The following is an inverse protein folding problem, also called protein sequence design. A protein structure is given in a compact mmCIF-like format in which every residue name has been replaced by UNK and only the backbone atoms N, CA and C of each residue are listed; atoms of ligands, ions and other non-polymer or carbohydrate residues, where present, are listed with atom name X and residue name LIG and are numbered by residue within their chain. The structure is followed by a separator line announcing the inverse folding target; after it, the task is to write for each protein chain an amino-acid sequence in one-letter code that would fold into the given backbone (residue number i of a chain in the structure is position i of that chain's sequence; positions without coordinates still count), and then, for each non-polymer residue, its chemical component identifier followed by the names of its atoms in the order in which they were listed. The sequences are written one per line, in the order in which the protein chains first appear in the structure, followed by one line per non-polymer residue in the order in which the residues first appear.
data_IF_860719703603
#
_entry.id   IF_860719703603
#
_cell.length_a   1.000
_cell.length_b   1.000
_cell.length_c   1.000
_cell.angle_alpha   90.00
_cell.angle_beta   90.00
_cell.angle_gamma   90.00
#
_symmetry.space_group_name_H-M   'P 1'
#
loop_
_entity.id
_entity.type
_entity.pdbx_description
1 polymer ?
#
# COMPACT_ATOMS: atom_id res chain seq x y z
N UNK A 1 -3.64 17.41 20.78
CA UNK A 1 -4.79 17.42 20.06
C UNK A 1 -4.38 18.50 19.02
N UNK A 2 -4.50 18.03 18.07
CA UNK A 2 -4.15 18.83 16.30
C UNK A 2 -4.59 20.85 16.22
N UNK A 3 -3.79 21.11 15.81
CA UNK A 3 -4.08 22.85 15.71
C UNK A 3 -4.89 22.83 14.05
N UNK A 4 -5.70 23.95 13.89
CA UNK A 4 -5.72 23.93 12.39
C UNK A 4 -4.44 24.56 12.03
N UNK A 5 -3.50 25.15 12.37
CA UNK A 5 -2.57 25.44 11.51
C UNK A 5 -1.45 24.21 10.92
N UNK A 6 -1.93 23.56 11.99
CA UNK A 6 -0.91 21.86 11.31
C UNK A 6 -1.82 21.44 10.87
N UNK A 7 -3.20 21.06 10.40
CA UNK A 7 -3.91 20.13 9.77
C UNK A 7 -3.70 21.39 8.71
N UNK A 8 -3.35 22.52 8.36
CA UNK A 8 -3.39 22.85 6.85
C UNK A 8 -1.79 22.64 6.28
N UNK A 9 -0.91 22.76 7.56
CA UNK A 9 0.57 22.23 6.75
C UNK A 9 0.75 21.24 6.91
N UNK A 10 -0.15 19.92 7.35
CA UNK A 10 0.29 18.89 6.97
C UNK A 10 -0.35 18.42 5.51
N UNK A 11 -1.83 18.72 5.38
CA UNK A 11 -2.36 18.96 4.13
C UNK A 11 -1.58 19.59 2.87
N UNK A 12 -0.93 20.81 2.97
CA UNK A 12 0.15 21.11 2.03
C UNK A 12 1.47 20.14 2.19
N UNK A 13 1.83 19.35 3.03
CA UNK A 13 3.21 18.99 2.97
C UNK A 13 3.05 17.42 1.94
N UNK A 14 1.49 16.64 2.01
CA UNK A 14 1.03 15.62 1.45
C UNK A 14 0.31 16.30 -0.42
N UNK A 15 0.21 17.72 -0.20
CA UNK A 15 -0.36 18.02 -1.26
C UNK A 15 -1.76 17.99 -1.76
N UNK A 16 -2.58 17.42 -0.75
CA UNK A 16 -3.68 16.83 -0.46
C UNK A 16 -4.80 18.07 -0.55
N UNK A 17 -5.69 18.31 -1.22
CA UNK A 17 -6.98 19.24 -1.14
C UNK A 17 -7.53 19.04 -0.09
N UNK A 18 -8.53 19.48 0.11
CA UNK A 18 -9.42 19.98 1.43
C UNK A 18 -10.77 19.14 1.52
N UNK A 19 -11.05 18.81 -0.12
CA UNK A 19 -11.80 17.59 -0.52
C UNK A 19 -11.48 16.18 0.29
N UNK A 20 -10.18 15.77 -0.13
CA UNK A 20 -9.57 14.77 0.30
C UNK A 20 -9.41 14.65 1.33
N UNK A 21 -8.95 15.01 2.01
CA UNK A 21 -9.00 14.97 3.55
C UNK A 21 -10.00 15.23 4.13
N UNK A 22 -11.30 15.73 4.18
CA UNK A 22 -12.57 15.24 4.37
C UNK A 22 -13.14 14.07 4.18
N UNK A 23 -13.08 13.57 2.64
CA UNK A 23 -13.39 12.14 1.84
C UNK A 23 -12.70 11.24 3.13
N UNK A 24 -11.23 10.82 2.83
CA UNK A 24 -10.41 10.19 3.77
C UNK A 24 -10.41 10.27 5.18
N UNK A 25 -10.92 11.22 6.01
CA UNK A 25 -11.26 11.79 7.14
C UNK A 25 -12.92 11.15 7.89
N UNK A 26 -13.75 10.65 6.44
CA UNK A 26 -15.27 10.29 6.78
C UNK A 26 -15.92 11.14 7.54
N UNK A 27 -15.56 12.88 7.01
CA UNK A 27 -16.37 13.94 7.55
C UNK A 27 -17.11 15.01 6.26
N UNK A 28 -17.97 15.74 6.58
CA UNK A 28 -18.09 17.24 5.27
C UNK A 28 -17.35 18.23 4.98
N UNK A 29 -17.15 18.03 3.70
CA UNK A 29 -15.87 19.20 3.43
C UNK A 29 -16.60 20.75 4.25
N UNK A 30 -17.61 20.97 4.24
CA UNK A 30 -17.66 21.97 5.49
C UNK A 30 -17.92 21.99 6.55
N UNK A 31 -17.46 20.89 7.08
CA UNK A 31 -16.73 20.64 8.76
C UNK A 31 -15.28 20.62 8.93
N UNK A 32 -15.21 20.29 7.52
CA UNK A 32 -13.09 20.49 8.01
C UNK A 32 -12.92 22.05 7.77
N UNK A 33 -13.36 23.10 6.46
CA UNK A 33 -13.39 24.26 6.59
C UNK A 33 -13.51 24.79 7.43
N UNK A 34 -14.60 25.00 8.30
CA UNK A 34 -14.91 25.48 9.34
C UNK A 34 -13.33 25.07 10.31
N UNK A 35 -13.27 23.66 10.36
CA UNK A 35 -12.50 23.34 11.51
C UNK A 35 -10.39 24.03 11.25
N UNK A 36 -10.18 24.20 9.79
CA UNK A 36 -9.35 24.68 9.28
C UNK A 36 -9.20 26.54 9.23
N UNK A 37 -10.54 27.03 9.57
CA UNK A 37 -10.48 28.68 10.03
C UNK A 37 -10.41 28.63 11.37
N UNK A 38 -10.75 27.52 12.25
CA UNK A 38 -10.55 27.86 13.73
C UNK A 38 -12.10 28.49 13.73
N UNK A 39 -13.28 28.10 13.24
CA UNK A 39 -14.84 28.43 14.13
C UNK A 39 -15.46 27.05 14.12
N UNK A 40 -16.39 27.40 15.40
CA UNK A 40 -16.71 26.10 16.55
C UNK A 40 -15.92 25.74 17.15
N UNK A 41 -16.62 24.66 17.49
CA UNK A 41 -15.70 23.70 18.67
C UNK A 41 -15.94 22.09 18.64
N UNK A 42 -14.63 21.76 17.48
CA UNK A 42 -14.77 20.19 16.89
C UNK A 42 -14.70 19.49 18.06
N UNK A 43 -15.85 18.59 17.81
CA UNK A 43 -15.38 17.36 18.53
C UNK A 43 -14.08 16.27 18.29
N UNK A 44 -13.88 16.22 19.96
CA UNK A 44 -12.52 15.22 20.11
C UNK A 44 -12.10 13.80 18.71
N UNK A 45 -13.39 13.37 18.80
CA UNK A 45 -13.36 12.07 17.26
C UNK A 45 -13.50 12.54 16.13
N UNK A 46 -13.31 14.01 16.07
CA UNK A 46 -13.85 14.31 14.63
C UNK A 46 -12.02 15.07 14.09
N UNK A 47 -11.35 15.59 15.25
CA UNK A 47 -9.99 15.72 15.59
C UNK A 47 -9.59 14.16 15.01
N UNK A 48 -9.62 13.83 15.95
CA UNK A 48 -9.18 12.28 15.60
C UNK A 48 -9.00 11.79 14.13
N UNK A 49 -10.16 11.95 13.90
CA UNK A 49 -10.55 11.23 12.48
C UNK A 49 -9.46 11.89 11.50
N UNK A 50 -9.27 12.96 11.44
CA UNK A 50 -8.32 13.85 10.57
C UNK A 50 -7.00 13.49 11.14
N UNK A 51 -6.53 13.15 12.07
CA UNK A 51 -5.18 13.12 12.67
C UNK A 51 -4.87 11.79 12.21
N UNK A 52 -5.48 10.49 12.69
CA UNK A 52 -5.73 9.25 12.10
C UNK A 52 -5.22 9.50 10.14
N UNK A 53 -6.31 9.92 9.44
CA UNK A 53 -5.97 10.00 8.11
C UNK A 53 -4.74 10.78 7.87
N UNK A 54 -4.31 11.89 8.32
CA UNK A 54 -3.37 12.58 8.05
C UNK A 54 -1.97 11.67 8.26
N UNK A 55 -1.96 10.89 9.44
CA UNK A 55 -0.72 9.69 10.05
C UNK A 55 -0.64 8.70 9.51
N UNK A 56 -2.00 8.49 8.62
CA UNK A 56 -1.71 7.28 7.57
C UNK A 56 -1.33 7.53 5.86
N UNK A 57 -1.10 8.65 6.01
CA UNK A 57 -0.79 9.37 4.81
C UNK A 57 0.81 9.74 5.20
N UNK A 58 1.40 9.56 6.31
CA UNK A 58 2.56 9.37 6.62
C UNK A 58 3.02 10.93 7.48
N UNK A 59 1.80 11.94 7.62
CA UNK A 59 2.39 12.66 8.31
C UNK A 59 2.40 12.56 10.05
N UNK A 60 3.35 13.17 10.37
CA UNK A 60 3.41 12.98 12.20
C UNK A 60 3.22 14.86 12.33
N UNK A 61 2.52 14.64 13.75
CA UNK A 61 2.06 16.13 14.05
C UNK A 61 2.48 16.32 15.44
N UNK A 62 3.39 16.72 15.92
CA UNK A 62 3.34 17.33 17.65
C UNK A 62 3.74 18.53 17.97
N UNK A 63 3.51 18.82 19.23
CA UNK A 63 3.48 20.02 19.97
C UNK A 63 3.68 19.88 21.38
N UNK A 64 4.30 20.39 21.66
CA UNK A 64 4.71 21.13 23.12
C UNK A 64 4.57 22.31 23.77
N UNK A 65 5.17 23.00 24.57
CA UNK A 65 4.49 24.47 25.49
C UNK A 65 5.59 25.43 24.24
N UNK A 66 6.64 24.69 23.59
CA UNK A 66 7.12 25.44 22.82
C UNK A 66 7.05 25.58 21.73
N UNK A 67 6.83 24.60 20.82
CA UNK A 67 6.87 24.30 19.44
C UNK A 67 5.73 23.46 18.62
N UNK A 68 5.14 23.87 17.80
CA UNK A 68 4.11 22.67 17.12
C UNK A 68 4.96 22.45 15.87
N UNK A 69 4.66 21.00 15.63
CA UNK A 69 5.65 20.55 14.08
C UNK A 69 4.99 19.31 13.55
N UNK A 70 5.45 19.93 12.24
CA UNK A 70 4.61 18.53 11.32
C UNK A 70 5.59 17.92 10.33
N UNK A 71 5.78 16.73 10.51
CA UNK A 71 6.83 15.79 9.90
C UNK A 71 6.20 14.69 8.84
N UNK A 72 6.66 15.13 7.77
CA UNK A 72 6.25 14.20 7.16
C UNK A 72 7.42 12.72 6.23
N UNK A 73 7.18 11.48 6.77
CA UNK A 73 7.71 10.31 6.53
C UNK A 73 7.77 10.15 5.26
N UNK A 74 8.72 10.19 4.41
CA UNK A 74 9.24 9.80 3.19
C UNK A 74 9.45 8.23 2.40
N UNK A 75 9.88 8.00 3.63
CA UNK A 75 10.03 6.64 3.75
C UNK A 75 9.47 5.70 4.98
N UNK A 76 8.25 4.51 4.16
CA UNK A 76 7.96 3.64 5.12
C UNK A 76 8.33 2.39 5.01
N UNK A 77 8.91 1.71 5.68
CA UNK A 77 9.33 0.09 5.63
C UNK A 77 8.76 -0.76 6.40
N UNK A 78 7.48 -1.08 6.56
CA UNK A 78 6.58 -1.85 7.43
C UNK A 78 7.24 -3.21 8.34
N UNK A 79 7.13 -4.05 9.06
CA UNK A 79 7.86 -4.88 10.04
C UNK A 79 7.16 -6.32 9.41
N UNK A 80 7.67 -7.56 9.50
CA UNK A 80 7.22 -8.54 9.15
C UNK A 80 5.94 -9.14 10.00
N UNK A 81 5.73 -8.78 11.25
CA UNK A 81 4.62 -8.72 12.50
C UNK A 81 3.46 -8.43 11.95
N UNK A 82 3.13 -7.59 11.29
CA UNK A 82 2.40 -6.89 11.24
C UNK A 82 1.42 -7.18 9.81
N UNK A 83 1.57 -8.50 9.43
CA UNK A 83 1.22 -8.66 7.38
C UNK A 83 -0.04 -8.36 7.92
N UNK A 84 -1.47 -8.96 8.66
CA UNK A 84 -2.41 -8.91 8.59
C UNK A 84 -2.93 -7.16 8.61
N UNK A 85 -2.09 -6.29 9.22
CA UNK A 85 -2.32 -4.92 9.31
C UNK A 85 -2.02 -4.31 7.65
N UNK A 86 -0.59 -4.84 7.34
CA UNK A 86 -0.11 -4.73 6.02
C UNK A 86 -0.98 -4.96 4.90
N UNK A 87 -1.47 -5.70 4.58
CA UNK A 87 -2.76 -6.16 3.89
C UNK A 87 -3.95 -5.04 3.97
N UNK A 88 -4.05 -4.86 4.88
CA UNK A 88 -4.95 -3.63 5.01
C UNK A 88 -4.47 -2.48 5.10
N UNK A 89 -3.68 -1.85 5.44
CA UNK A 89 -3.19 -0.66 5.07
C UNK A 89 -2.37 -0.75 3.15
N UNK A 90 -2.43 -1.45 2.74
CA UNK A 90 -1.66 -2.16 1.68
C UNK A 90 -3.48 -1.27 0.75
N UNK A 91 -4.30 -2.38 0.83
CA UNK A 91 -5.68 -1.95 0.36
C UNK A 91 -6.29 -0.87 0.69
N UNK A 92 -6.53 0.01 1.84
CA UNK A 92 -6.49 1.06 2.11
C UNK A 92 -5.81 2.23 1.01
N UNK A 93 -4.34 2.15 1.16
CA UNK A 93 -3.46 3.09 0.61
C UNK A 93 -4.20 2.89 -0.77
N UNK A 94 -4.20 1.65 -1.98
CA UNK A 94 -4.61 1.38 -3.17
C UNK A 94 -6.04 1.91 -3.31
N UNK A 95 -7.04 2.20 -2.20
CA UNK A 95 -8.55 2.52 -2.44
C UNK A 95 -8.70 3.98 -3.07
N UNK A 96 -10.28 4.12 -3.32
CA UNK A 96 -10.05 5.52 -4.43
C UNK A 96 -10.26 6.44 -3.12
N UNK A 97 -10.30 6.45 -1.85
CA UNK A 97 -10.74 7.34 -0.73
C UNK A 97 -8.93 7.54 0.22
N UNK A 98 -7.54 6.97 -0.43
CA UNK A 98 -6.27 7.08 -0.12
C UNK A 98 -6.31 8.35 -0.21
N UNK A 99 -5.43 9.34 0.69
CA UNK A 99 -5.18 10.86 0.78
C UNK A 99 -3.87 10.81 -0.24
N UNK A 100 -3.12 9.60 -0.45
CA UNK A 100 -1.96 9.72 -1.29
C UNK A 100 -2.44 8.90 -2.84
N UNK A 101 -2.36 9.81 -3.80
CA UNK A 101 -2.48 8.69 -4.91
C UNK A 101 -1.02 8.05 -5.49
N UNK A 102 -1.13 7.13 -5.56
CA UNK A 102 -0.16 5.76 -6.19
C UNK A 102 0.77 6.53 -7.73
N UNK A 103 1.67 6.84 -7.72
CA UNK A 103 2.29 7.28 -9.03
C UNK A 103 2.56 5.91 -9.57
N UNK A 104 3.02 4.84 -8.94
CA UNK A 104 3.99 3.95 -9.46
C UNK A 104 3.95 2.77 -8.19
N UNK A 105 3.28 1.11 -8.95
CA UNK A 105 3.14 0.20 -7.78
C UNK A 105 3.72 -0.70 -8.65
N UNK A 106 4.66 -1.26 -7.93
CA UNK A 106 6.12 -2.30 -8.48
C UNK A 106 5.68 -3.20 -7.58
N UNK A 107 5.56 -4.35 -8.17
CA UNK A 107 5.41 -6.18 -7.65
C UNK A 107 6.45 -6.45 -7.84
N UNK A 108 7.34 -6.65 -6.65
CA UNK A 108 8.83 -8.24 -6.78
C UNK A 108 8.39 -9.58 -6.35
N UNK A 109 9.33 -10.67 -6.60
CA UNK A 109 8.97 -11.53 -6.12
C UNK A 109 10.69 -11.35 -5.26
N UNK A 110 10.76 -11.84 -3.95
CA UNK A 110 12.28 -12.07 -3.54
C UNK A 110 12.65 -13.49 -3.14
N UNK A 111 13.45 -14.22 -2.87
CA UNK A 111 14.10 -15.00 -2.01
C UNK A 111 13.61 -15.17 -0.39
N UNK A 112 13.29 -15.38 0.60
CA UNK A 112 13.45 -15.71 2.42
C UNK A 112 14.72 -16.25 2.54
N UNK A 113 15.12 -15.87 3.07
CA UNK A 113 16.52 -16.22 4.01
C UNK A 113 16.23 -17.19 4.63
N UNK A 114 15.22 -17.33 5.33
CA UNK A 114 14.33 -18.43 5.97
C UNK A 114 14.95 -19.72 5.03
N UNK A 115 15.62 -20.57 5.65
CA UNK A 115 15.78 -22.30 5.41
C UNK A 115 14.23 -22.97 5.68
N UNK A 116 14.02 -23.40 4.38
CA UNK A 116 12.41 -24.25 4.32
C UNK A 116 13.13 -25.65 5.10
N UNK A 117 12.46 -26.41 5.45
CA UNK A 117 12.63 -28.22 6.07
C UNK A 117 12.88 -28.86 4.65
N UNK A 118 13.12 -28.16 3.77
CA UNK A 118 12.79 -29.24 2.33
C UNK A 118 14.18 -28.56 1.53
N UNK A 119 14.91 -27.73 2.02
CA UNK A 119 15.89 -26.91 1.43
C UNK A 119 15.55 -25.87 0.70
N UNK A 120 14.30 -25.74 0.25
CA UNK A 120 14.61 -24.78 -1.36
C UNK A 120 14.13 -23.38 -0.51
N UNK A 121 14.94 -22.60 -0.97
CA UNK A 121 14.33 -20.91 -0.36
C UNK A 121 12.93 -20.71 -1.00
N UNK A 122 12.47 -20.63 -0.14
CA UNK A 122 10.66 -20.40 -0.07
C UNK A 122 10.81 -18.06 -0.65
N UNK A 123 9.86 -18.51 -1.46
CA UNK A 123 9.51 -16.93 -2.54
C UNK A 123 8.66 -16.27 -1.75
N UNK A 124 8.97 -14.97 -1.27
CA UNK A 124 7.84 -13.81 -0.69
C UNK A 124 8.05 -12.61 -1.64
N UNK A 125 6.55 -12.35 -1.66
CA UNK A 125 6.47 -11.12 -2.28
C UNK A 125 6.39 -10.00 -1.71
N UNK A 126 7.00 -8.75 -2.78
CA UNK A 126 7.39 -7.42 -2.03
C UNK A 126 6.55 -6.78 -3.01
N UNK A 127 6.03 -5.43 -2.64
CA UNK A 127 5.58 -4.55 -3.03
C UNK A 127 6.16 -3.07 -2.61
N UNK A 128 6.32 -2.50 -3.47
CA UNK A 128 6.63 -0.86 -3.75
C UNK A 128 5.30 0.24 -3.97
N UNK A 129 4.99 0.68 -3.04
CA UNK A 129 3.90 1.94 -3.42
C UNK A 129 4.99 3.27 -3.69
N UNK A 130 4.79 3.90 -4.74
CA UNK A 130 5.44 5.33 -4.73
C UNK A 130 4.69 6.29 -5.42
N UNK A 131 4.77 7.06 -4.72
CA UNK A 131 3.66 8.63 -4.72
C UNK A 131 4.94 10.23 -4.41
N UNK A 132 4.68 10.72 -5.31
CA UNK A 132 5.22 12.12 -5.00
C UNK A 132 6.25 12.58 -3.43
N UNK A 133 5.16 12.13 -2.99
CA UNK A 133 5.55 12.84 -1.41
C UNK A 133 6.21 11.73 -0.65
N UNK A 134 5.67 10.30 -0.88
CA UNK A 134 6.20 9.51 0.18
C UNK A 134 6.02 8.02 -0.84
N UNK A 135 7.14 7.10 -0.40
CA UNK A 135 7.24 5.71 -0.68
C UNK A 135 7.17 4.66 0.63
N UNK A 136 6.37 3.54 0.29
CA UNK A 136 6.41 2.23 1.19
C UNK A 136 6.68 1.43 0.76
N UNK A 137 7.51 0.47 1.20
CA UNK A 137 8.40 -0.51 0.62
C UNK A 137 7.88 -1.71 1.65
N UNK A 138 6.76 -2.58 1.21
CA UNK A 138 6.55 -3.71 1.54
C UNK A 138 6.96 -5.13 1.07
N UNK A 139 8.82 -5.53 1.52
CA UNK A 139 9.75 -6.48 1.91
C UNK A 139 9.35 -7.31 2.50
N UNK A 140 9.61 -6.44 3.78
CA UNK A 140 9.84 -7.37 5.27
C UNK A 140 8.51 -7.85 5.40
N UNK A 141 7.59 -7.85 4.64
CA UNK A 141 5.48 -8.69 5.31
C UNK A 141 5.95 -9.94 4.63
N UNK A 142 4.96 -10.77 5.15
CA UNK A 142 5.20 -12.42 5.11
C UNK A 142 4.14 -12.54 3.80
N UNK A 143 4.03 -11.95 2.88
CA UNK A 143 3.09 -12.28 1.19
C UNK A 143 3.97 -13.28 0.58
N UNK A 144 3.25 -14.53 0.66
CA UNK A 144 3.71 -15.77 -0.59
C UNK A 144 2.25 -16.18 -1.32
N UNK A 145 2.89 -17.50 -1.87
CA UNK A 145 1.79 -18.34 -2.63
C UNK A 145 1.50 -19.75 -2.36
N UNK A 146 2.27 -20.21 -0.72
CA UNK A 146 2.51 -21.19 0.10
C UNK A 146 1.22 -22.05 0.90
N UNK A 147 0.01 -20.60 1.07
CA UNK A 147 -1.05 -21.25 1.78
C UNK A 147 -2.69 -20.54 0.95
N UNK A 148 -3.29 -21.28 1.27
CA UNK A 148 -4.40 -20.17 1.02
C UNK A 148 -4.70 -19.15 1.44
N UNK A 149 -4.49 -18.65 2.33
CA UNK A 149 -4.93 -17.21 3.40
C UNK A 149 -3.78 -16.69 2.62
N UNK A 150 -2.23 -17.00 2.34
CA UNK A 150 -1.36 -16.06 1.65
C UNK A 150 -2.04 -15.55 0.33
N UNK A 151 -2.49 -16.71 -0.43
CA UNK A 151 -2.95 -16.06 -1.87
C UNK A 151 -4.18 -15.58 -1.75
N UNK A 152 -4.78 -15.55 -0.89
CA UNK A 152 -5.82 -14.77 -0.70
C UNK A 152 -5.88 -13.45 -0.29
N UNK A 153 -4.56 -13.18 0.47
CA UNK A 153 -3.87 -11.66 0.37
C UNK A 153 -3.82 -11.35 -0.39
N UNK A 154 -2.45 -11.25 -1.18
CA UNK A 154 -1.95 -11.14 -2.38
C UNK A 154 -3.23 -10.69 -3.72
N UNK A 155 -3.63 -11.66 -3.89
CA UNK A 155 -5.17 -11.62 -4.34
C UNK A 155 -5.49 -10.53 -4.54
N UNK A 156 -6.17 -9.89 -3.09
CA UNK A 156 -6.83 -8.82 -3.09
C UNK A 156 -6.53 -7.18 -2.94
N UNK A 157 -4.88 -7.62 -2.90
CA UNK A 157 -4.23 -6.30 -3.23
C UNK A 157 -3.95 -6.12 -4.90
N UNK A 158 -3.66 -7.40 -5.02
CA UNK A 158 -3.80 -7.59 -7.16
C UNK A 158 -4.63 -7.08 -7.60
N UNK A 159 -6.06 -7.58 -6.59
CA UNK A 159 -7.39 -6.99 -7.13
C UNK A 159 -7.85 -5.77 -7.05
N UNK A 160 -7.62 -4.80 -5.82
CA UNK A 160 -7.62 -3.55 -6.00
C UNK A 160 -6.21 -2.84 -6.75
N UNK A 161 -5.29 -3.01 -6.50
CA UNK A 161 -4.23 -2.22 -7.99
C UNK A 161 -4.94 -2.41 -9.47
N UNK A 162 -5.45 -3.46 -9.96
CA UNK A 162 -5.65 -3.63 -11.19
C UNK A 162 -6.77 -3.06 -11.24
N UNK A 163 -8.32 -2.60 -10.52
CA UNK A 163 -8.80 -2.18 -10.03
C UNK A 163 -9.25 -0.65 -10.24
N UNK A 164 -8.15 0.06 -9.28
CA UNK A 164 -7.89 1.41 -9.21
C UNK A 164 -6.51 2.23 -9.78
N UNK A 165 -5.80 1.51 -10.28
CA UNK A 165 -4.11 1.77 -10.72
C UNK A 165 -4.03 0.58 -11.42
N UNK A 166 -4.70 0.86 -12.71
CA UNK A 166 -3.86 -0.44 -14.04
C UNK A 166 -3.14 0.05 -14.80
N UNK A 167 -2.84 1.38 -14.76
CA UNK A 167 -1.83 1.81 -15.79
C UNK A 167 -0.89 2.06 -15.16
N UNK A 168 -0.55 2.54 -13.78
CA UNK A 168 0.77 2.78 -12.82
C UNK A 168 0.87 0.75 -11.91
N UNK A 169 0.78 -0.16 -12.76
CA UNK A 169 1.29 -1.68 -11.97
C UNK A 169 2.33 -2.04 -12.67
N UNK A 170 3.11 -2.18 -12.11
CA UNK A 170 4.73 -2.89 -12.83
C UNK A 170 4.93 -4.28 -12.06
N UNK A 171 5.72 -4.81 -12.64
CA UNK A 171 6.37 -5.58 -11.95
C UNK A 171 8.20 -5.92 -12.89
N UNK A 172 8.80 -6.93 -12.39
CA UNK A 172 10.20 -7.74 -12.33
C UNK A 172 10.29 -9.01 -12.92
N UNK A 173 10.93 -9.22 -13.76
CA UNK A 173 11.10 -10.49 -14.72
C UNK A 173 11.91 -11.89 -14.26
N UNK A 174 11.96 -10.97 -11.96
CA UNK A 174 12.84 -12.07 -12.10
C UNK A 174 12.83 -12.03 -10.35
N UNK A 175 13.19 -12.97 -9.76
CA UNK A 175 12.98 -13.34 -7.95
C UNK A 175 14.22 -12.61 -7.78
N UNK A 176 14.17 -11.57 -7.05
CA UNK A 176 14.89 -10.75 -6.04
C UNK A 176 15.87 -11.50 -5.14
N UNK A 177 17.21 -11.83 -4.92
CA UNK A 177 17.79 -12.31 -3.50
C UNK A 177 17.27 -11.44 -2.17
N UNK A 178 17.21 -11.78 -1.03
CA UNK A 178 16.69 -11.42 0.22
C UNK A 178 17.02 -9.71 0.42
N UNK A 179 16.10 -9.06 0.14
CA UNK A 179 16.01 -7.61 0.28
C UNK A 179 16.17 -7.29 1.69
N UNK A 180 15.65 -7.72 2.65
CA UNK A 180 15.45 -7.75 4.05
C UNK A 180 16.57 -7.10 4.89
N UNK A 181 17.49 -7.68 4.83
CA UNK A 181 18.81 -7.41 5.23
C UNK A 181 19.29 -6.30 5.13
N UNK A 182 19.24 -5.44 4.04
CA UNK A 182 19.43 -4.22 3.66
C UNK A 182 18.73 -3.40 4.27
N UNK A 183 19.62 -1.86 4.74
CA UNK A 183 19.22 -0.89 5.75
C UNK A 183 17.91 -0.35 4.56
N UNK A 184 17.29 1.07 5.16
CA UNK A 184 16.07 1.44 4.26
C UNK A 184 16.38 1.69 3.42
N UNK A 185 17.22 2.95 3.21
CA UNK A 185 17.33 3.45 2.02
C UNK A 185 18.10 2.66 0.75
N UNK A 186 18.97 1.44 1.23
CA UNK A 186 19.72 1.10 -0.05
C UNK A 186 18.78 -0.13 0.05
N UNK A 187 17.82 -0.80 0.83
CA UNK A 187 16.46 -1.83 -0.43
C UNK A 187 15.81 -0.95 -0.70
N UNK A 188 15.43 0.17 -0.59
CA UNK A 188 14.34 1.31 -1.65
C UNK A 188 15.31 1.27 -3.07
N UNK A 189 16.87 1.64 -2.71
CA UNK A 189 17.34 1.64 -4.14
C UNK A 189 18.05 0.32 -4.90
N UNK A 190 17.96 -0.44 -4.11
CA UNK A 190 18.29 -1.82 -5.10
C UNK A 190 16.90 -2.47 -5.53
N UNK A 191 15.91 -2.26 -4.90
CA UNK A 191 14.53 -2.41 -5.59
C UNK A 191 14.23 -1.33 -6.77
N UNK A 192 14.22 -0.04 -6.51
CA UNK A 192 14.25 0.64 -7.63
C UNK A 192 15.11 0.73 -9.17
N UNK A 193 16.36 0.42 -8.67
CA UNK A 193 17.35 -0.22 -9.60
C UNK A 193 17.32 -0.96 -10.62
N UNK A 194 15.94 -1.69 -10.48
CA UNK A 194 15.34 -3.03 -11.27
C UNK A 194 14.81 -2.73 -12.66
N UNK A 195 14.58 -3.33 -13.50
CA UNK A 195 14.83 -3.79 -14.81
C UNK A 195 12.61 -3.62 -15.01
N UNK A 196 11.90 -2.60 -14.63
CA UNK A 196 10.55 -2.77 -14.34
C UNK A 196 10.07 -2.66 -15.76
N UNK A 197 8.83 -3.68 -15.62
CA UNK A 197 8.00 -3.69 -16.87
C UNK A 197 6.34 -3.50 -16.77
N UNK A 198 5.49 -2.95 -17.39
CA UNK A 198 4.49 -2.85 -17.10
C UNK A 198 3.36 -4.16 -16.99
N UNK A 199 2.94 -3.97 -15.73
CA UNK A 199 1.62 -5.50 -14.94
C UNK A 199 1.28 -5.07 -15.79
N UNK A 200 0.73 -5.74 -17.28
CA UNK A 200 -0.82 -6.02 -17.50
C UNK A 200 -1.77 -6.95 -17.34
N UNK A 201 -1.22 -8.14 -16.95
CA UNK A 201 -1.87 -9.58 -16.38
C UNK A 201 -1.20 -10.22 -15.59
N UNK A 202 -2.09 -10.41 -14.23
CA UNK A 202 -1.55 -10.88 -12.91
C UNK A 202 -0.65 -12.45 -13.29
N UNK A 203 -1.18 -13.05 -14.17
CA UNK A 203 0.09 -14.36 -14.83
C UNK A 203 1.76 -13.84 -14.64
N UNK A 204 1.32 -12.23 -15.51
CA UNK A 204 2.84 -12.13 -15.81
C UNK A 204 3.51 -11.83 -15.06
N UNK A 205 3.07 -11.87 -13.38
CA UNK A 205 4.00 -11.27 -11.97
C UNK A 205 4.29 -12.73 -11.29
N UNK A 206 3.13 -13.80 -11.53
CA UNK A 206 2.83 -15.12 -10.85
C UNK A 206 4.20 -16.23 -11.40
N UNK A 207 3.80 -16.21 -12.68
CA UNK A 207 4.88 -17.26 -13.35
C UNK A 207 5.97 -16.73 -13.33
N UNK A 208 6.95 -16.09 -12.91
CA UNK A 208 8.10 -15.41 -11.92
C UNK A 208 8.44 -16.29 -11.45
N UNK A 209 7.61 -17.04 -10.63
CA UNK A 209 8.03 -17.64 -9.41
C UNK A 209 7.50 -18.64 -8.92
N UNK A 210 5.93 -19.12 -9.43
CA UNK A 210 4.58 -20.06 -9.81
C UNK A 210 4.15 -20.28 -10.84
N UNK A 211 2.84 -20.62 -10.84
CA UNK A 211 1.84 -20.96 -11.65
C UNK A 211 0.54 -20.34 -11.91
N UNK A 212 0.22 -19.53 -12.44
CA UNK A 212 -0.98 -18.77 -12.17
C UNK A 212 -2.28 -20.26 -12.81
N UNK A 213 -2.13 -20.59 -13.64
CA UNK A 213 -3.26 -21.68 -14.44
C UNK A 213 -3.80 -22.67 -13.16
N UNK A 214 -2.61 -23.30 -12.23
CA UNK A 214 -2.64 -24.42 -11.19
C UNK A 214 -3.08 -23.19 -9.93
N UNK A 215 -2.63 -22.25 -9.59
CA UNK A 215 -3.55 -20.87 -8.23
C UNK A 215 -4.87 -21.00 -8.99
N UNK A 216 -5.31 -20.97 -9.52
CA UNK A 216 -6.48 -20.76 -10.08
C UNK A 216 -7.30 -21.97 -10.24
N UNK A 217 -6.82 -22.86 -10.65
CA UNK A 217 -7.42 -24.28 -10.53
C UNK A 217 -7.73 -24.97 -8.86
N UNK A 218 -6.54 -24.20 -7.72
CA UNK A 218 -6.42 -24.41 -6.64
C UNK A 218 -7.07 -24.01 -5.65
N UNK A 219 -7.43 -22.50 -6.13
CA UNK A 219 -8.25 -21.91 -5.22
C UNK A 219 -9.49 -20.64 -5.78
N UNK A 220 -9.56 -20.80 -7.04
CA UNK A 220 -10.27 -19.64 -7.44
C UNK A 220 -11.97 -20.89 -7.21
N UNK A 221 -11.55 -22.10 -7.05
CA UNK A 221 -13.35 -22.47 -7.23
C UNK A 221 -13.83 -22.01 -5.36
N UNK A 222 -13.24 -21.58 -4.44
CA UNK A 222 -13.71 -21.49 -3.46
C UNK A 222 -14.63 -19.96 -2.78
N UNK A 223 -15.16 -20.58 -2.67
CA UNK A 223 -16.98 -19.15 -2.66
C UNK A 223 -16.17 -18.08 -1.37
N UNK A 224 -16.13 -16.85 -2.53
CA UNK A 224 -15.28 -15.53 -1.86
C UNK A 224 -14.24 -15.54 -1.70
N UNK A 225 -12.92 -16.48 -2.64
CA UNK A 225 -11.21 -16.44 -2.84
C UNK A 225 -11.11 -14.80 -3.97
N UNK A 226 -10.85 -14.03 -3.32
CA UNK A 226 -10.36 -12.58 -4.09
C UNK A 226 -9.62 -13.27 -5.36
N UNK A 227 -8.73 -14.30 -5.76
CA UNK A 227 -8.34 -14.76 -7.03
C UNK A 227 -9.64 -15.02 -8.16
N UNK A 228 -10.47 -15.35 -7.72
CA UNK A 228 -11.74 -15.77 -8.40
C UNK A 228 -12.49 -13.73 -8.89
N UNK A 229 -12.39 -13.37 -8.38
CA UNK A 229 -12.45 -12.03 -8.86
C UNK A 229 -11.28 -11.64 -9.40
N UNK A 230 -10.32 -11.27 -8.89
CA UNK A 230 -9.31 -11.12 -10.09
C UNK A 230 -9.06 -11.37 -11.42
N UNK A 231 -9.55 -12.60 -11.69
CA UNK A 231 -9.22 -13.12 -13.13
C UNK A 231 -10.71 -12.92 -13.61
N UNK A 232 -11.69 -12.46 -12.47
CA UNK A 232 -13.36 -12.11 -13.53
C UNK A 232 -12.82 -10.79 -13.48
N UNK A 233 -12.06 -9.82 -13.10
CA UNK A 233 -11.56 -8.56 -13.56
C UNK A 233 -10.63 -8.50 -14.73
N UNK A 234 -9.70 -9.19 -14.71
CA UNK A 234 -8.82 -9.21 -15.90
C UNK A 234 -9.80 -9.45 -17.22
N UNK A 235 -10.63 -10.83 -17.40
CA UNK A 235 -11.12 -10.99 -18.43
C UNK A 235 -12.11 -9.74 -19.10
N UNK A 236 -13.03 -9.51 -18.02
CA UNK A 236 -13.70 -8.09 -18.37
C UNK A 236 -12.39 -7.21 -19.11
N UNK A 237 -11.35 -6.99 -18.77
CA UNK A 237 -10.72 -6.19 -19.87
C UNK A 237 -9.94 -6.44 -21.05
N UNK A 238 -10.09 -7.68 -20.83
CA UNK A 238 -9.50 -8.52 -22.50
C UNK A 238 -10.72 -8.75 -23.52
N UNK A 239 -11.92 -8.27 -22.63
CA UNK A 239 -12.66 -8.30 -23.53
C UNK A 239 -13.80 -7.31 -23.85
N UNK A 240 -13.22 -5.98 -23.70
CA UNK A 240 -13.84 -4.83 -24.31
C UNK A 240 -12.43 -3.55 -24.44
#
# INVERSE_FOLDING_TARGET
MITAGQIRAARSLIGAKQSDLAKASGISLATLNNIERGVGDPRASTLDAIETALQDAGVEMNADSLTETVRLTTLARPKAYETLSASQKILELLGPDSLTVADEILFFARRSGEETENGNNSVKIGLLVESKARHILFDRVNFSVENVSRVAEISGILLAAFAFHRRELFYVKRVFEDTTDAEDLDALELVRAADWEALDHPADFFDVFSNWEELLVTFASRPGHPLADLSSLINKFELG
#
